data_IF_967455028662
#
_entry.id   IF_967455028662
#
_cell.length_a   1.000
_cell.length_b   1.000
_cell.length_c   1.000
_cell.angle_alpha   90.00
_cell.angle_beta   90.00
_cell.angle_gamma   90.00
#
_symmetry.space_group_name_H-M   'P 1'
#
loop_
_entity.id
_entity.type
_entity.pdbx_description
1 polymer ?
#
# COMPACT_ATOMS: atom_id res chain seq x y z
N UNK A 1 -3.42 -14.79 17.95
CA UNK A 1 -1.57 -14.73 18.16
C UNK A 1 -1.42 -13.22 17.54
N UNK A 2 -1.25 -12.63 17.74
CA UNK A 2 -0.80 -11.25 17.27
C UNK A 2 0.40 -11.54 16.70
N UNK A 3 0.67 -11.23 15.39
CA UNK A 3 1.71 -11.68 14.57
C UNK A 3 2.38 -9.96 14.38
N UNK A 4 3.36 -10.14 15.10
CA UNK A 4 4.12 -8.91 15.47
C UNK A 4 4.95 -8.42 13.71
N UNK A 5 4.52 -7.34 13.23
CA UNK A 5 4.84 -7.26 11.78
C UNK A 5 6.21 -6.74 11.66
N UNK A 6 6.49 -6.18 12.41
CA UNK A 6 7.70 -5.61 12.84
C UNK A 6 8.52 -6.43 12.76
N UNK A 7 8.42 -7.40 13.68
CA UNK A 7 9.61 -8.39 14.15
C UNK A 7 9.48 -9.71 12.77
N UNK A 8 8.46 -9.43 12.11
CA UNK A 8 8.43 -10.24 10.89
C UNK A 8 8.89 -9.46 9.64
N UNK A 9 8.73 -8.26 9.70
CA UNK A 9 9.32 -7.36 8.76
C UNK A 9 11.09 -7.84 9.01
N UNK A 10 11.86 -7.49 10.33
CA UNK A 10 13.00 -6.94 10.72
C UNK A 10 13.70 -8.79 9.87
N UNK A 11 13.17 -9.75 10.46
CA UNK A 11 13.81 -10.51 9.79
C UNK A 11 13.94 -11.15 8.06
N UNK A 12 12.86 -10.45 7.49
CA UNK A 12 12.62 -10.64 6.21
C UNK A 12 14.01 -9.51 5.86
N UNK A 13 14.22 -8.59 6.22
CA UNK A 13 15.36 -7.55 6.10
C UNK A 13 16.85 -8.19 5.79
N UNK A 14 16.65 -8.84 6.95
CA UNK A 14 18.51 -9.68 7.30
C UNK A 14 18.93 -10.38 6.27
N UNK A 15 17.89 -11.08 5.29
CA UNK A 15 18.35 -11.86 4.52
C UNK A 15 18.32 -11.45 3.31
N UNK A 16 19.14 -10.52 2.58
CA UNK A 16 19.94 -9.82 1.73
C UNK A 16 20.73 -8.55 1.74
N UNK A 17 21.79 -9.38 1.73
CA UNK A 17 22.83 -8.19 2.02
C UNK A 17 23.73 -7.26 0.75
N UNK A 18 23.25 -7.95 -0.22
CA UNK A 18 23.96 -7.39 -1.58
C UNK A 18 23.20 -6.37 -2.07
N UNK A 19 22.56 -5.30 -1.98
CA UNK A 19 22.09 -4.14 -2.85
C UNK A 19 22.24 -2.55 -2.25
N UNK A 20 23.71 -2.62 -1.56
CA UNK A 20 24.02 -1.07 -1.35
C UNK A 20 23.57 -0.20 -2.69
N UNK A 21 22.76 -0.56 -3.43
CA UNK A 21 21.63 0.56 -4.13
C UNK A 21 20.92 1.37 -3.09
N UNK A 22 21.71 2.94 -2.36
CA UNK A 22 21.06 3.75 -1.72
C UNK A 22 19.53 4.47 -3.00
N UNK A 23 18.46 3.82 -1.87
CA UNK A 23 16.90 3.47 -2.49
C UNK A 23 16.89 5.05 -2.62
N UNK A 24 16.18 5.33 -3.61
CA UNK A 24 15.77 6.72 -4.29
C UNK A 24 14.86 7.26 -2.98
N UNK A 25 14.20 8.42 -3.50
CA UNK A 25 13.39 9.04 -2.42
C UNK A 25 11.89 8.55 -2.80
N UNK A 26 11.10 8.53 -1.62
CA UNK A 26 10.25 8.06 -1.63
C UNK A 26 8.96 8.23 -0.58
N UNK A 27 8.28 8.97 -1.28
CA UNK A 27 6.94 9.51 -0.50
C UNK A 27 5.74 8.19 -0.37
N UNK A 28 5.05 8.48 0.99
CA UNK A 28 4.14 7.19 1.29
C UNK A 28 3.03 8.12 1.82
N UNK A 29 1.90 7.84 0.97
CA UNK A 29 0.26 8.67 1.65
C UNK A 29 -0.71 7.41 2.30
N UNK A 30 -0.72 7.61 3.48
CA UNK A 30 -1.28 7.06 4.52
C UNK A 30 -3.01 7.84 4.36
N UNK A 31 -4.12 7.14 4.70
CA UNK A 31 -5.35 8.19 5.34
C UNK A 31 -6.36 7.32 5.41
N UNK A 32 -7.54 8.27 5.86
CA UNK A 32 -8.50 7.61 6.89
C UNK A 32 -9.30 7.37 5.27
N UNK A 33 -10.66 6.51 5.24
CA UNK A 33 -11.90 6.37 3.99
C UNK A 33 -12.23 7.76 3.75
N UNK A 34 -12.60 7.54 2.56
CA UNK A 34 -13.11 9.19 2.11
C UNK A 34 -12.18 9.98 1.65
N UNK A 35 -10.97 10.07 2.23
CA UNK A 35 -9.84 11.04 1.80
C UNK A 35 -9.10 11.01 0.11
N UNK A 36 -8.86 12.53 0.08
CA UNK A 36 -8.85 12.29 -1.27
C UNK A 36 -7.14 11.91 -1.81
N UNK A 37 -6.44 10.88 -1.12
CA UNK A 37 -5.24 10.45 -1.42
C UNK A 37 -4.85 10.05 -2.96
N UNK A 38 -5.39 9.84 -3.84
CA UNK A 38 -5.23 9.27 -5.16
C UNK A 38 -5.37 10.93 -5.93
N UNK A 39 -5.71 11.98 -5.31
CA UNK A 39 -5.69 13.72 -5.57
C UNK A 39 -4.75 14.31 -5.40
N UNK A 40 -4.42 13.66 -4.66
CA UNK A 40 -3.26 14.32 -3.89
C UNK A 40 -2.33 13.46 -4.40
N UNK A 41 -1.96 12.11 -4.60
CA UNK A 41 -0.96 11.86 -5.45
C UNK A 41 -0.73 12.18 -6.67
N UNK A 42 -1.65 12.34 -7.48
CA UNK A 42 -1.74 12.80 -8.42
C UNK A 42 -0.80 14.37 -8.59
N UNK A 43 -1.54 15.49 -7.92
CA UNK A 43 -0.90 16.59 -7.53
C UNK A 43 0.29 16.93 -6.84
N UNK A 44 0.95 15.93 -6.35
CA UNK A 44 2.12 15.63 -5.95
C UNK A 44 2.99 15.42 -7.07
N UNK A 45 2.60 14.31 -7.82
CA UNK A 45 4.06 13.69 -8.97
C UNK A 45 3.81 14.78 -10.00
N UNK A 46 2.53 15.79 -10.13
CA UNK A 46 2.87 17.00 -10.96
C UNK A 46 3.84 18.01 -10.60
N UNK A 47 3.92 18.17 -9.24
CA UNK A 47 4.37 19.37 -8.77
C UNK A 47 6.06 18.57 -8.66
N UNK A 48 6.25 17.61 -7.97
CA UNK A 48 7.83 16.99 -8.08
C UNK A 48 8.61 16.91 -9.12
N UNK A 49 7.65 16.79 -10.12
CA UNK A 49 8.16 16.69 -12.03
C UNK A 49 8.41 17.90 -11.96
N UNK A 50 7.44 19.16 -12.01
CA UNK A 50 8.08 20.39 -12.53
C UNK A 50 9.64 20.88 -11.67
N UNK A 51 9.40 20.58 -10.19
CA UNK A 51 10.43 20.94 -9.76
C UNK A 51 11.69 20.19 -9.86
N UNK A 52 11.45 19.30 -10.28
CA UNK A 52 12.92 18.49 -10.87
C UNK A 52 13.96 19.60 -11.72
N UNK A 53 14.81 19.94 -11.24
CA UNK A 53 15.97 20.64 -11.91
C UNK A 53 16.72 18.93 -12.13
N UNK A 54 17.71 19.58 -13.22
CA UNK A 54 18.31 18.83 -13.68
C UNK A 54 19.48 17.36 -13.10
N UNK A 55 18.74 16.91 -11.54
CA UNK A 55 20.23 16.37 -10.81
C UNK A 55 19.98 15.36 -10.03
N UNK A 56 18.82 14.61 -10.22
CA UNK A 56 18.74 12.94 -9.93
C UNK A 56 17.69 12.21 -10.25
N UNK A 57 18.05 10.90 -10.22
CA UNK A 57 17.78 9.27 -11.16
C UNK A 57 16.69 9.83 -12.16
N UNK A 58 17.37 9.04 -13.33
CA UNK A 58 16.66 9.22 -14.69
C UNK A 58 15.48 9.06 -15.20
N UNK A 59 14.69 9.11 -14.46
CA UNK A 59 13.35 8.97 -14.38
C UNK A 59 12.47 9.41 -13.67
N UNK A 60 11.37 10.05 -14.02
CA UNK A 60 10.15 10.92 -13.35
C UNK A 60 9.56 10.32 -12.22
N UNK A 61 9.26 11.04 -11.45
CA UNK A 61 8.11 10.76 -10.03
C UNK A 61 6.83 10.43 -10.74
N UNK A 62 6.53 8.79 -10.39
CA UNK A 62 5.04 8.34 -10.88
C UNK A 62 4.77 8.26 -9.38
N UNK A 63 3.13 7.96 -9.14
CA UNK A 63 2.40 7.77 -8.31
C UNK A 63 1.92 6.08 -8.67
N UNK A 64 1.83 5.32 -7.55
CA UNK A 64 1.66 3.89 -7.70
C UNK A 64 0.61 3.48 -7.03
N UNK A 65 -0.52 2.91 -6.65
CA UNK A 65 -1.58 2.30 -6.16
C UNK A 65 -2.28 0.48 -6.71
N UNK A 66 -2.50 0.89 -8.11
CA UNK A 66 -2.76 -0.03 -8.62
C UNK A 66 -1.62 -1.11 -9.08
N UNK A 67 -0.75 -0.65 -9.53
CA UNK A 67 0.30 -1.07 -9.85
C UNK A 67 0.96 -2.31 -9.00
N UNK A 68 0.76 -1.56 -7.51
CA UNK A 68 1.42 -2.87 -6.76
C UNK A 68 0.47 -4.19 -6.41
N UNK A 69 -0.62 -4.22 -6.75
CA UNK A 69 -1.71 -5.04 -7.39
C UNK A 69 -1.33 -6.01 -8.55
N UNK A 70 -1.44 -5.37 -9.31
CA UNK A 70 -1.12 -5.91 -10.72
C UNK A 70 0.21 -6.25 -10.94
N UNK A 71 1.55 -6.26 -10.23
CA UNK A 71 2.71 -6.46 -10.31
C UNK A 71 2.87 -8.00 -9.28
N UNK A 72 2.34 -7.67 -8.16
CA UNK A 72 2.32 -8.79 -7.35
C UNK A 72 1.47 -10.18 -7.56
N UNK A 73 0.47 -9.44 -8.37
CA UNK A 73 -0.42 -10.86 -8.94
C UNK A 73 0.08 -11.82 -10.07
N UNK A 74 0.90 -10.97 -11.16
CA UNK A 74 1.96 -11.28 -12.11
C UNK A 74 3.21 -12.09 -11.55
N UNK A 75 3.54 -11.83 -10.63
CA UNK A 75 4.78 -12.29 -9.95
C UNK A 75 4.30 -13.86 -9.06
N UNK A 76 3.23 -13.54 -8.70
CA UNK A 76 2.21 -14.55 -8.16
C UNK A 76 1.43 -15.76 -9.02
N UNK A 77 1.88 -15.25 -10.56
CA UNK A 77 0.75 -16.13 -11.37
C UNK A 77 -0.69 -15.97 -11.45
N UNK A 78 -1.31 -15.13 -10.49
CA UNK A 78 -2.82 -15.16 -9.97
C UNK A 78 -3.33 -14.03 -10.94
N UNK A 79 -4.72 -14.20 -10.57
CA UNK A 79 -5.18 -13.18 -10.97
C UNK A 79 -5.16 -11.90 -10.15
N UNK A 80 -5.47 -10.24 -10.22
CA UNK A 80 -5.22 -9.07 -8.84
C UNK A 80 -6.70 -9.56 -8.14
N UNK A 81 -7.33 -9.79 -8.41
CA UNK A 81 -8.45 -10.18 -8.13
C UNK A 81 -8.56 -11.48 -6.89
N UNK A 82 -7.94 -12.14 -7.29
CA UNK A 82 -7.40 -13.37 -6.00
C UNK A 82 -6.51 -12.68 -5.16
N UNK A 83 -6.02 -11.66 -4.82
CA UNK A 83 -5.43 -11.19 -4.18
C UNK A 83 -5.76 -9.73 -3.10
N UNK A 84 -7.30 -9.70 -3.85
CA UNK A 84 -7.53 -8.18 -3.17
C UNK A 84 -7.79 -8.74 -2.10
N UNK A 85 -8.64 -9.49 -1.70
CA UNK A 85 -9.27 -9.72 -0.39
C UNK A 85 -8.05 -9.79 0.96
N UNK A 86 -6.81 -9.46 1.00
CA UNK A 86 -5.62 -9.68 1.51
C UNK A 86 -5.97 -8.10 2.22
N UNK A 87 -6.83 -7.15 1.68
CA UNK A 87 -6.97 -6.10 2.17
C UNK A 87 -8.43 -6.00 2.33
N UNK A 88 -9.33 -6.62 1.83
CA UNK A 88 -10.90 -6.39 2.44
C UNK A 88 -11.10 -7.06 3.84
N UNK A 89 -10.66 -6.56 4.61
CA UNK A 89 -10.72 -6.57 6.18
C UNK A 89 -12.54 -6.40 6.38
N UNK A 90 -13.21 -5.27 5.77
CA UNK A 90 -14.59 -5.49 6.10
C UNK A 90 -15.40 -7.04 5.92
N UNK A 91 -15.38 -7.67 4.94
CA UNK A 91 -15.52 -8.87 4.10
C UNK A 91 -15.78 -10.00 4.71
N UNK A 92 -15.04 -10.31 5.88
CA UNK A 92 -14.86 -11.03 6.61
C UNK A 92 -15.61 -11.52 7.59
N UNK A 93 -16.66 -12.32 7.68
CA UNK A 93 -17.68 -12.86 8.47
C UNK A 93 -16.98 -13.13 9.73
N UNK A 94 -17.22 -13.15 11.04
CA UNK A 94 -16.96 -14.04 12.24
C UNK A 94 -16.36 -16.19 11.52
N UNK A 95 -17.73 -16.23 11.02
CA UNK A 95 -17.86 -17.44 10.37
C UNK A 95 -16.72 -18.03 9.16
N UNK A 96 -16.82 -16.89 8.41
CA UNK A 96 -15.42 -17.16 7.55
C UNK A 96 -13.94 -17.32 7.51
N UNK A 97 -13.63 -16.52 8.78
CA UNK A 97 -12.63 -16.46 9.68
C UNK A 97 -12.32 -17.67 10.54
N UNK A 98 -13.27 -18.50 10.97
CA UNK A 98 -13.54 -19.79 11.92
C UNK A 98 -13.13 -20.90 10.86
N UNK A 99 -13.69 -20.85 9.39
CA UNK A 99 -13.85 -22.08 8.84
C UNK A 99 -12.65 -21.85 7.86
N UNK A 100 -11.58 -21.06 7.74
CA UNK A 100 -10.31 -20.46 6.84
C UNK A 100 -9.11 -20.77 7.92
N UNK A 101 -9.53 -20.37 9.20
CA UNK A 101 -8.57 -20.80 10.47
C UNK A 101 -7.99 -22.79 10.24
N UNK A 102 -9.05 -23.31 10.08
CA UNK A 102 -8.64 -24.59 9.56
C UNK A 102 -7.86 -25.56 8.53
N UNK A 103 -7.80 -24.62 7.35
CA UNK A 103 -6.98 -24.62 6.49
C UNK A 103 -5.72 -24.41 6.16
N UNK A 104 -4.53 -24.75 6.79
CA UNK A 104 -3.22 -24.36 6.70
C UNK A 104 -2.95 -24.20 5.24
N UNK A 105 -3.17 -24.34 4.00
CA UNK A 105 -2.75 -23.87 2.78
C UNK A 105 -3.72 -22.24 2.91
N UNK A 106 -4.55 -22.36 3.13
CA UNK A 106 -4.98 -20.73 2.90
C UNK A 106 -4.19 -19.66 4.00
N UNK A 107 -3.46 -20.14 4.99
CA UNK A 107 -2.72 -19.38 5.63
C UNK A 107 -1.33 -18.74 5.14
N UNK A 108 -0.62 -20.15 4.22
CA UNK A 108 0.66 -19.86 3.36
C UNK A 108 0.22 -19.18 2.60
N UNK A 109 -0.79 -18.99 1.45
CA UNK A 109 -1.21 -18.51 0.33
C UNK A 109 -1.66 -16.88 0.69
N UNK A 110 -1.74 -16.78 1.92
CA UNK A 110 -1.85 -15.21 2.50
C UNK A 110 -0.80 -14.75 2.72
N UNK A 111 0.23 -15.39 3.82
CA UNK A 111 1.55 -14.66 4.15
C UNK A 111 2.37 -14.96 2.75
N UNK A 112 2.78 -15.43 2.12
CA UNK A 112 3.13 -15.54 0.36
C UNK A 112 2.81 -14.46 -0.06
N UNK A 113 1.28 -13.76 -0.49
CA UNK A 113 0.56 -12.57 -1.11
C UNK A 113 1.23 -11.41 -0.53
N UNK A 114 1.53 -11.66 1.08
CA UNK A 114 1.82 -10.09 1.97
C UNK A 114 3.01 -10.61 1.84
N UNK A 115 3.90 -10.88 1.74
CA UNK A 115 5.32 -11.13 1.51
C UNK A 115 5.76 -10.34 -0.58
N UNK A 116 4.61 -11.10 -0.93
CA UNK A 116 4.99 -10.73 -2.58
C UNK A 116 4.48 -9.15 -2.73
N UNK A 117 3.65 -8.91 -2.27
CA UNK A 117 3.15 -7.32 -1.93
C UNK A 117 4.21 -6.08 -1.34
N UNK A 118 4.93 -6.71 -0.30
CA UNK A 118 5.94 -5.99 0.63
C UNK A 118 7.47 -5.57 -0.74
N UNK A 119 7.63 -7.02 -1.18
CA UNK A 119 8.72 -7.12 -1.82
C UNK A 119 8.63 -6.25 -3.30
N UNK A 120 7.12 -5.93 -3.73
CA UNK A 120 6.91 -5.15 -5.04
C UNK A 120 7.47 -3.85 -4.28
N UNK A 121 6.50 -3.15 -3.46
CA UNK A 121 6.80 -2.19 -2.77
C UNK A 121 7.99 -1.71 -2.54
N UNK A 122 9.03 -2.39 -1.85
CA UNK A 122 10.18 -2.42 -1.75
C UNK A 122 10.75 -1.84 -3.27
N UNK A 123 10.74 -2.48 -4.42
CA UNK A 123 11.43 -2.57 -5.01
C UNK A 123 10.95 -1.35 -6.09
N UNK A 124 9.80 -0.54 -5.57
CA UNK A 124 9.33 0.50 -6.34
C UNK A 124 10.24 1.99 -6.04
N UNK A 125 10.12 1.19 -4.06
CA UNK A 125 11.04 2.34 -3.40
C UNK A 125 12.07 2.76 -3.61
N UNK A 126 12.90 1.47 -3.86
CA UNK A 126 14.49 1.17 -4.08
C UNK A 126 14.44 2.12 -5.39
N UNK A 127 13.95 1.50 -6.59
CA UNK A 127 13.79 2.38 -7.44
C UNK A 127 14.29 4.02 -7.62
N UNK A 128 13.52 4.53 -6.20
CA UNK A 128 12.99 5.85 -6.32
C UNK A 128 11.94 6.27 -6.81
N UNK A 129 11.84 7.90 -6.82
CA UNK A 129 11.10 9.33 -7.37
C UNK A 129 9.35 8.25 -7.52
N UNK A 130 9.17 7.82 -6.25
CA UNK A 130 8.18 6.85 -5.86
C UNK A 130 6.91 7.63 -5.18
N UNK A 131 5.54 7.90 -5.24
CA UNK A 131 4.82 7.94 -4.05
C UNK A 131 3.65 6.63 -4.40
N UNK A 132 3.57 6.11 -2.89
CA UNK A 132 3.30 4.60 -2.84
C UNK A 132 1.74 5.11 -2.12
N UNK A 133 0.67 4.86 -2.45
CA UNK A 133 -0.94 5.30 -1.92
C UNK A 133 -1.09 3.93 -1.18
N UNK A 134 -0.80 3.77 0.07
CA UNK A 134 -1.39 3.03 1.25
C UNK A 134 -1.32 1.73 0.90
N UNK A 135 -1.57 0.35 1.13
CA UNK A 135 -1.07 -0.69 0.88
C UNK A 135 -0.32 -1.44 1.71
N UNK A 136 0.41 -0.61 3.57
CA UNK A 136 1.53 -0.97 4.63
C UNK A 136 2.44 0.08 3.62
N UNK A 137 2.83 0.97 2.76
CA UNK A 137 3.99 1.44 2.30
C UNK A 137 4.83 2.09 3.43
N UNK A 138 4.42 2.38 4.38
CA UNK A 138 4.82 3.47 5.29
C UNK A 138 5.79 2.23 6.64
N UNK A 139 5.02 0.98 6.77
CA UNK A 139 5.56 0.31 7.29
C UNK A 139 6.66 -0.73 7.05
N UNK A 140 6.80 -0.28 5.26
CA UNK A 140 7.90 -1.47 4.22
C UNK A 140 8.73 -0.57 4.03
N UNK A 141 8.90 1.22 4.23
CA UNK A 141 10.17 1.86 3.69
C UNK A 141 9.90 2.72 4.59
N UNK A 142 9.96 2.33 5.96
CA UNK A 142 10.09 3.26 7.28
C UNK A 142 11.67 3.35 7.10
N UNK A 143 12.56 2.47 7.19
CA UNK A 143 14.22 2.29 6.82
C UNK A 143 14.70 3.35 6.14
N UNK A 144 13.89 3.08 4.96
CA UNK A 144 14.72 3.94 3.85
C UNK A 144 15.16 5.69 4.18
N UNK A 145 16.21 5.91 4.21
CA UNK A 145 16.46 7.32 4.45
C UNK A 145 15.99 8.20 4.05
N UNK A 146 15.95 8.21 2.88
CA UNK A 146 15.49 9.14 1.80
C UNK A 146 13.55 9.20 1.72
N UNK A 147 13.24 8.89 2.99
CA UNK A 147 11.13 8.58 2.70
C UNK A 147 10.85 9.76 3.26
N UNK A 148 9.42 10.09 2.88
CA UNK A 148 8.72 11.11 3.48
C UNK A 148 7.17 9.92 3.44
N UNK A 149 6.55 10.32 4.53
CA UNK A 149 5.56 9.73 4.96
C UNK A 149 4.58 10.49 5.87
N UNK A 150 3.20 10.84 5.00
CA UNK A 150 2.27 11.50 4.86
C UNK A 150 0.78 10.44 5.40
N UNK A 151 0.45 11.09 6.50
CA UNK A 151 -0.82 10.71 6.59
C UNK A 151 -1.88 11.54 6.49
N UNK A 152 -2.73 11.33 5.62
CA UNK A 152 -4.22 12.32 5.39
C UNK A 152 -5.70 11.96 5.92
N UNK A 153 -5.48 13.17 6.79
CA UNK A 153 -6.91 13.16 7.34
C UNK A 153 -8.18 14.28 7.31
N UNK A 154 -9.32 14.08 7.30
CA UNK A 154 -10.32 14.78 6.64
C UNK A 154 -11.76 14.34 7.74
N UNK A 155 -12.22 15.62 8.45
CA UNK A 155 -13.46 15.55 8.77
C UNK A 155 -14.56 14.04 8.55
N UNK A 156 -14.94 13.48 9.25
CA UNK A 156 -16.01 12.69 9.42
C UNK A 156 -16.59 12.74 8.11
N UNK A 157 -17.48 13.91 8.44
CA UNK A 157 -18.87 14.26 7.68
C UNK A 157 -18.37 14.88 6.06
N UNK A 158 -17.57 15.14 5.80
CA UNK A 158 -16.35 15.51 3.90
C UNK A 158 -16.36 14.35 3.67
N UNK A 159 -16.11 13.46 4.55
CA UNK A 159 -15.25 12.13 4.22
C UNK A 159 -16.72 10.85 3.98
N UNK A 160 -17.47 11.04 4.60
CA UNK A 160 -18.91 9.90 4.46
C UNK A 160 -19.36 10.70 3.44
N UNK A 161 -19.76 12.21 2.98
CA UNK A 161 -19.72 12.53 1.66
C UNK A 161 -19.97 11.84 0.51
N UNK A 162 -18.26 11.54 0.30
CA UNK A 162 -17.72 11.38 -0.60
C UNK A 162 -17.80 10.39 -0.75
N UNK A 163 -17.84 9.01 0.31
CA UNK A 163 -18.31 7.68 0.25
C UNK A 163 -19.44 7.53 -0.24
N UNK A 164 -20.19 8.69 0.14
CA UNK A 164 -21.86 8.41 0.48
C UNK A 164 -22.01 8.48 -1.62
N UNK A 165 -21.15 9.49 -2.43
CA UNK A 165 -21.41 9.37 -3.64
C UNK A 165 -20.71 8.37 -4.38
N UNK A 166 -19.65 8.51 -3.96
CA UNK A 166 -18.55 7.48 -4.86
C UNK A 166 -19.38 5.53 -4.56
N UNK A 167 -20.32 5.21 -3.66
CA UNK A 167 -20.69 4.35 -3.83
C UNK A 167 -21.91 4.15 -3.27
N UNK A 168 -22.68 4.93 -4.03
CA UNK A 168 -24.41 5.26 -4.06
C UNK A 168 -24.54 4.77 -2.51
N UNK A 169 -24.52 4.55 -1.14
CA UNK A 169 -24.62 4.78 -0.27
C UNK A 169 -25.45 5.96 0.50
N UNK A 170 -26.50 6.05 1.11
CA UNK A 170 -27.02 6.77 2.57
C UNK A 170 -25.75 7.50 3.09
N UNK A 171 -26.37 8.75 3.70
CA UNK A 171 -25.12 9.28 4.82
C UNK A 171 -24.75 8.51 5.92
N UNK A 172 -25.75 7.28 6.78
CA UNK A 172 -25.82 6.31 7.67
C UNK A 172 -24.52 5.63 7.18
N UNK A 173 -25.23 5.15 5.94
CA UNK A 173 -24.49 3.75 5.18
C UNK A 173 -22.66 4.53 4.89
N UNK A 174 -22.78 5.89 4.67
CA UNK A 174 -21.13 6.14 4.62
C UNK A 174 -20.34 6.38 5.81
N UNK A 175 -21.12 6.88 6.50
CA UNK A 175 -20.21 7.16 8.36
C UNK A 175 -19.78 5.49 9.04
N UNK A 176 -21.00 4.50 8.55
CA UNK A 176 -20.57 2.97 9.29
C UNK A 176 -20.04 2.40 7.97
N UNK A 177 -19.42 3.03 7.13
CA UNK A 177 -18.31 2.36 6.07
C UNK A 177 -16.83 2.85 6.52
#
# INVERSE_FOLDING_TARGET
MKIDLSKYLDNWYKEDPAKNIFPGPVVTLSREVGSPAKKVAAELREKLNTLKKKHSHDHPWRWIAKEIMMESAKELKVDSSQIQHVFDYKKRGVLEDLLMAQSKDYYKSDMKIRTTIAKVIRNFANAGNAIIVGRGGVAITRDIPKSLHIYLEAPLEWRALRVADKHNYSIDQARAY
#
